data_IF_506432497141
#
_entry.id   IF_506432497141
#
_cell.length_a   1.000
_cell.length_b   1.000
_cell.length_c   1.000
_cell.angle_alpha   90.00
_cell.angle_beta   90.00
_cell.angle_gamma   90.00
#
_symmetry.space_group_name_H-M   'P 1'
#
loop_
_entity.id
_entity.type
_entity.pdbx_description
1 polymer ?
#
# COMPACT_ATOMS: atom_id res chain seq x y z
N UNK A 1 11.67 -11.46 -20.85
CA UNK A 1 12.29 -10.57 -19.40
C UNK A 1 12.21 -9.29 -20.00
N UNK A 2 12.46 -8.63 -21.37
CA UNK A 2 13.08 -7.01 -21.73
C UNK A 2 11.12 -6.47 -21.63
N UNK A 3 10.34 -7.34 -22.90
CA UNK A 3 8.51 -6.85 -22.58
C UNK A 3 8.57 -6.40 -21.34
N UNK A 4 8.31 -7.39 -20.38
CA UNK A 4 8.22 -7.23 -18.70
C UNK A 4 8.91 -5.61 -18.15
N UNK A 5 9.99 -5.77 -18.49
CA UNK A 5 10.21 -4.70 -17.49
C UNK A 5 10.25 -3.19 -18.03
N UNK A 6 9.85 -2.97 -19.55
CA UNK A 6 9.23 -2.24 -20.44
C UNK A 6 8.39 -1.36 -19.80
N UNK A 7 7.27 -2.71 -19.99
CA UNK A 7 5.88 -2.31 -19.49
C UNK A 7 5.98 -1.88 -17.60
N UNK A 8 6.44 -2.77 -16.96
CA UNK A 8 6.66 -1.83 -15.73
C UNK A 8 7.46 -0.77 -15.27
N UNK A 9 8.18 -0.22 -16.30
CA UNK A 9 8.08 1.10 -16.34
C UNK A 9 7.12 1.82 -16.75
N UNK A 10 6.67 1.59 -18.08
CA UNK A 10 5.53 2.01 -18.18
C UNK A 10 4.28 2.57 -17.12
N UNK A 11 3.73 1.11 -16.70
CA UNK A 11 3.01 1.30 -15.95
C UNK A 11 3.04 1.91 -14.14
N UNK A 12 4.79 2.49 -14.19
CA UNK A 12 5.35 3.16 -13.09
C UNK A 12 5.01 4.72 -13.04
N UNK A 13 5.35 5.50 -14.74
CA UNK A 13 4.55 6.44 -15.07
C UNK A 13 3.31 6.91 -15.11
N UNK A 14 2.45 5.84 -15.91
CA UNK A 14 1.36 6.10 -15.48
C UNK A 14 0.61 6.37 -14.37
N UNK A 15 1.09 5.24 -13.35
CA UNK A 15 0.67 5.26 -12.00
C UNK A 15 0.80 6.88 -11.03
N UNK A 16 2.09 6.87 -11.69
CA UNK A 16 2.52 8.53 -11.23
C UNK A 16 1.49 9.59 -11.84
N UNK A 17 1.68 9.66 -12.33
CA UNK A 17 0.95 10.90 -13.50
C UNK A 17 -0.63 10.65 -12.88
N UNK A 18 -1.44 9.88 -12.36
CA UNK A 18 -2.54 9.42 -12.13
C UNK A 18 -2.53 9.84 -10.76
N UNK A 19 -1.18 9.43 -9.51
CA UNK A 19 -1.57 9.89 -8.28
C UNK A 19 -1.34 11.12 -8.56
N UNK A 20 -0.68 11.97 -8.72
CA UNK A 20 -0.30 13.51 -9.25
C UNK A 20 -1.81 13.94 -9.40
N UNK A 21 -2.61 13.45 -10.45
CA UNK A 21 -3.57 14.29 -10.68
C UNK A 21 -4.88 13.99 -9.98
N UNK A 22 -4.94 13.28 -8.97
CA UNK A 22 -5.76 12.56 -7.89
C UNK A 22 -5.42 14.07 -6.86
N UNK A 23 -3.63 14.00 -6.29
CA UNK A 23 -3.33 14.29 -5.22
C UNK A 23 -3.56 16.12 -5.46
N UNK A 24 -2.77 16.65 -6.68
CA UNK A 24 -3.60 17.64 -7.20
C UNK A 24 -5.23 18.69 -7.19
N UNK A 25 -5.67 17.51 -7.25
CA UNK A 25 -7.02 17.55 -7.30
C UNK A 25 -7.92 18.73 -6.23
N UNK A 26 -8.37 20.00 -6.94
CA UNK A 26 -8.73 20.61 -5.09
C UNK A 26 -9.55 19.86 -4.45
N UNK A 27 -9.61 20.49 -3.49
CA UNK A 27 -10.75 19.61 -2.27
C UNK A 27 -10.55 18.22 -2.30
N UNK A 28 -9.02 17.76 -2.71
CA UNK A 28 -9.53 16.21 -2.11
C UNK A 28 -9.27 15.73 -0.70
N UNK A 29 -7.94 16.64 -0.26
CA UNK A 29 -7.71 16.58 1.28
C UNK A 29 -9.27 17.17 2.02
N UNK A 30 -9.63 18.09 1.67
CA UNK A 30 -11.12 18.14 2.48
C UNK A 30 -11.85 16.76 2.43
N UNK A 31 -12.07 16.27 1.06
CA UNK A 31 -13.13 15.18 1.52
C UNK A 31 -12.63 13.91 2.22
N UNK A 32 -11.43 13.53 2.64
CA UNK A 32 -10.35 12.62 2.70
C UNK A 32 -9.78 12.40 4.45
N UNK A 33 -9.29 13.70 4.33
CA UNK A 33 -8.72 13.76 5.84
C UNK A 33 -9.80 13.75 6.82
N UNK A 34 -9.26 13.34 7.76
CA UNK A 34 -10.84 13.04 9.03
C UNK A 34 -11.40 12.13 8.95
N UNK A 35 -11.94 11.68 7.45
CA UNK A 35 -13.24 10.85 7.13
C UNK A 35 -12.69 9.47 7.68
N UNK A 36 -13.71 8.81 8.33
CA UNK A 36 -13.73 7.63 8.44
C UNK A 36 -12.57 6.74 8.94
N UNK A 37 -11.97 8.09 10.25
CA UNK A 37 -11.10 7.54 11.14
C UNK A 37 -11.58 6.24 12.05
N UNK A 38 -10.25 4.87 11.51
CA UNK A 38 -10.66 3.79 12.53
C UNK A 38 -9.37 3.76 13.59
N UNK A 39 -9.84 3.69 14.41
CA UNK A 39 -9.41 3.70 15.95
C UNK A 39 -8.70 2.25 15.82
N UNK A 40 -7.24 2.20 16.49
CA UNK A 40 -6.70 1.14 16.64
C UNK A 40 -7.01 0.03 17.15
N UNK A 41 -7.78 0.36 18.18
CA UNK A 41 -8.16 -0.67 19.37
C UNK A 41 -9.33 -1.32 18.69
N UNK A 42 -9.88 -0.77 18.17
CA UNK A 42 -11.41 -1.12 17.28
C UNK A 42 -10.98 -1.74 16.37
N UNK A 43 -9.74 -1.77 15.36
CA UNK A 43 -9.30 -2.22 14.26
C UNK A 43 -8.53 -3.53 14.81
N UNK A 44 -8.05 -3.36 15.94
CA UNK A 44 -7.84 -5.18 16.56
C UNK A 44 -8.79 -6.04 16.89
N UNK A 45 -10.12 -5.74 17.56
CA UNK A 45 -11.39 -5.73 18.45
C UNK A 45 -11.87 -6.58 16.86
N UNK A 46 -11.91 -5.56 15.64
CA UNK A 46 -12.67 -6.26 15.03
C UNK A 46 -12.22 -7.43 14.29
N UNK A 47 -10.71 -7.24 13.75
CA UNK A 47 -9.95 -7.81 13.09
C UNK A 47 -9.88 -7.35 12.01
N UNK A 48 -9.64 -6.08 11.69
CA UNK A 48 -9.62 -5.44 10.30
C UNK A 48 -8.45 -5.60 9.31
N UNK A 49 -7.85 -5.96 8.42
CA UNK A 49 -6.64 -6.71 7.62
C UNK A 49 -6.39 -5.53 6.86
N UNK A 50 -4.95 -6.15 6.39
CA UNK A 50 -4.62 -5.41 5.11
C UNK A 50 -4.21 -3.55 4.85
N UNK A 51 -4.33 -2.73 3.99
CA UNK A 51 -4.45 -1.74 4.31
C UNK A 51 -5.32 -1.04 5.81
N UNK A 52 -6.57 -1.09 5.97
CA UNK A 52 -6.93 -0.63 7.10
C UNK A 52 -6.40 -0.93 8.22
N UNK A 53 -5.70 -1.87 8.52
CA UNK A 53 -5.22 -2.35 10.06
C UNK A 53 -3.55 -1.61 9.90
N UNK A 54 -3.33 -1.62 8.70
CA UNK A 54 -2.27 -1.00 8.71
C UNK A 54 -2.11 0.82 8.64
N UNK A 55 -3.03 1.01 8.08
CA UNK A 55 -3.52 2.87 8.27
C UNK A 55 -3.97 3.34 9.33
N UNK A 56 -4.50 1.82 10.13
CA UNK A 56 -4.33 2.54 11.85
C UNK A 56 -3.62 2.54 12.52
N UNK A 57 -2.65 2.46 12.05
CA UNK A 57 -1.13 2.49 13.08
C UNK A 57 -0.87 0.91 13.10
N UNK A 58 -1.02 0.18 12.86
CA UNK A 58 -0.42 -1.14 13.30
C UNK A 58 0.67 -1.43 12.25
N UNK A 59 1.72 -1.83 12.47
CA UNK A 59 2.76 -2.50 11.47
C UNK A 59 2.33 -4.18 11.53
N UNK A 60 1.24 -4.44 10.70
CA UNK A 60 1.15 -5.82 9.72
C UNK A 60 1.19 -5.97 8.97
N UNK A 61 2.20 -7.24 8.19
CA UNK A 61 1.72 -7.70 7.04
C UNK A 61 2.40 -8.91 7.03
N UNK A 62 1.26 -9.33 6.47
CA UNK A 62 1.93 -11.63 6.54
C UNK A 62 2.61 -11.33 5.51
N UNK A 63 2.99 -10.85 4.27
CA UNK A 63 4.53 -10.89 3.21
C UNK A 63 5.74 -11.04 4.54
N UNK A 64 5.82 -9.81 5.35
CA UNK A 64 6.48 -9.44 6.26
C UNK A 64 6.66 -10.52 7.62
N UNK A 65 5.13 -10.32 7.94
CA UNK A 65 5.50 -11.56 9.44
C UNK A 65 5.01 -12.85 9.54
N UNK A 66 4.73 -13.18 8.33
CA UNK A 66 4.61 -14.60 8.33
C UNK A 66 4.92 -15.02 6.81
N UNK A 67 6.19 -15.08 5.85
CA UNK A 67 6.35 -14.72 4.58
C UNK A 67 5.94 -16.07 3.57
N UNK A 68 5.43 -15.98 2.98
CA UNK A 68 5.25 -17.07 1.66
C UNK A 68 5.36 -16.70 0.35
N UNK A 69 5.71 -18.18 -0.43
CA UNK A 69 5.93 -18.02 -2.07
C UNK A 69 6.92 -17.15 -2.31
N UNK A 70 8.17 -17.10 -1.68
CA UNK A 70 9.31 -16.34 -1.92
C UNK A 70 9.27 -14.80 -1.27
N UNK A 71 8.39 -14.60 -0.77
CA UNK A 71 8.28 -13.10 0.27
C UNK A 71 9.39 -13.08 0.77
N UNK A 72 9.47 -14.13 2.11
CA UNK A 72 10.85 -14.11 2.60
C UNK A 72 12.16 -13.70 1.62
N UNK A 73 12.58 -14.47 0.67
CA UNK A 73 13.61 -14.34 -0.13
C UNK A 73 13.55 -12.99 -0.88
N UNK A 74 13.11 -12.08 -0.95
CA UNK A 74 13.33 -10.63 -1.26
C UNK A 74 14.14 -9.91 -0.42
N UNK A 75 13.94 -9.88 0.90
CA UNK A 75 15.19 -9.11 1.73
C UNK A 75 16.48 -9.68 1.79
N UNK A 76 16.94 -10.69 1.36
CA UNK A 76 18.36 -11.54 1.59
C UNK A 76 19.12 -10.91 0.31
N UNK A 77 18.96 -10.35 -0.40
CA UNK A 77 19.89 -9.35 -1.26
C UNK A 77 20.78 -9.77 -1.96
N UNK A 78 20.29 -11.18 -2.21
CA UNK A 78 21.36 -12.65 -3.15
C UNK A 78 20.63 -11.82 -4.46
N UNK A 79 21.51 -12.23 -5.87
CA UNK A 79 21.17 -11.78 -6.93
C UNK A 79 19.95 -12.56 -7.84
#
# INVERSE_FOLDING_TARGET
MIQTRQLAQQMRRDVQELVDMLLSTPNMEQRTVGIGRLDPEIARDFSNVGPMVRASGHARDTRADHPFVGYGSAADGSP
#
